data_IF_451555678758
#
_entry.id   IF_451555678758
#
_cell.length_a   1.000
_cell.length_b   1.000
_cell.length_c   1.000
_cell.angle_alpha   90.00
_cell.angle_beta   90.00
_cell.angle_gamma   90.00
#
_symmetry.space_group_name_H-M   'P 1'
#
loop_
_entity.id
_entity.type
_entity.pdbx_description
1 polymer ?
#
# COMPACT_ATOMS: atom_id res chain seq x y z
N UNK A 1 11.99 -27.30 -11.54
CA UNK A 1 11.18 -26.61 -12.37
C UNK A 1 11.94 -24.78 -12.59
N UNK A 2 12.48 -24.43 -14.02
CA UNK A 2 12.93 -23.57 -13.85
C UNK A 2 11.44 -22.53 -14.41
N UNK A 3 11.39 -22.15 -12.99
CA UNK A 3 9.81 -21.12 -13.04
C UNK A 3 10.50 -20.13 -13.97
N UNK A 4 9.41 -19.81 -14.16
CA UNK A 4 8.98 -18.29 -16.04
C UNK A 4 10.24 -17.12 -14.86
N UNK A 5 10.71 -16.56 -15.50
CA UNK A 5 11.39 -15.11 -14.80
C UNK A 5 10.98 -14.33 -15.60
N UNK A 6 10.51 -13.20 -14.81
CA UNK A 6 9.38 -11.86 -15.33
C UNK A 6 10.68 -10.90 -15.33
N UNK A 7 11.44 -10.18 -16.23
CA UNK A 7 12.04 -9.58 -16.30
C UNK A 7 11.46 -7.66 -16.93
N UNK A 8 10.57 -6.88 -15.72
CA UNK A 8 10.31 -5.68 -16.07
C UNK A 8 10.90 -4.78 -16.70
N UNK A 9 10.30 -3.95 -17.49
CA UNK A 9 10.98 -2.95 -18.47
C UNK A 9 11.60 -1.88 -17.51
N UNK A 10 11.51 -0.93 -15.99
CA UNK A 10 11.84 -1.03 -14.83
C UNK A 10 13.09 -1.40 -14.42
N UNK A 11 13.16 -2.63 -14.91
CA UNK A 11 14.63 -2.94 -13.99
C UNK A 11 15.38 -3.50 -15.20
N UNK A 12 14.93 -3.59 -16.68
CA UNK A 12 16.02 -3.43 -17.79
C UNK A 12 16.67 -2.20 -18.36
N UNK A 13 15.86 -1.20 -17.89
CA UNK A 13 16.63 0.05 -18.41
C UNK A 13 17.72 0.28 -18.07
N UNK A 14 18.06 -0.23 -16.61
CA UNK A 14 19.28 0.14 -15.42
C UNK A 14 20.73 -1.18 -15.50
N UNK A 15 19.95 -2.37 -16.26
CA UNK A 15 20.85 -3.38 -15.49
C UNK A 15 21.60 -3.53 -15.99
N UNK A 16 21.96 -3.33 -17.52
CA UNK A 16 23.40 -3.31 -18.18
C UNK A 16 24.86 -2.64 -17.66
N UNK A 17 23.73 -1.42 -16.91
CA UNK A 17 24.78 -0.20 -16.10
C UNK A 17 25.24 -1.25 -14.83
N UNK A 18 24.14 -1.18 -14.09
CA UNK A 18 24.72 -2.03 -12.76
C UNK A 18 25.12 -3.44 -12.58
N UNK A 19 25.12 -3.97 -14.08
CA UNK A 19 26.15 -5.20 -14.10
C UNK A 19 27.06 -5.04 -14.37
N UNK A 20 27.31 -4.01 -14.96
CA UNK A 20 29.08 -3.88 -15.19
C UNK A 20 29.27 -2.66 -13.95
N UNK A 21 29.36 -1.99 -13.41
CA UNK A 21 29.37 -1.08 -12.45
C UNK A 21 29.81 -1.95 -11.07
N UNK A 22 28.94 -2.91 -10.97
CA UNK A 22 29.18 -4.64 -9.67
C UNK A 22 30.06 -5.65 -10.71
N UNK A 23 30.22 -5.03 -11.16
CA UNK A 23 31.77 -6.51 -11.91
C UNK A 23 30.73 -7.76 -12.08
N UNK A 24 29.58 -7.42 -12.31
CA UNK A 24 28.27 -8.58 -12.49
C UNK A 24 28.10 -9.41 -11.60
N UNK A 25 28.64 -8.70 -10.10
CA UNK A 25 28.07 -9.29 -8.78
C UNK A 25 26.71 -8.65 -8.32
N UNK A 26 25.42 -8.95 -8.55
CA UNK A 26 24.87 -8.68 -8.28
C UNK A 26 23.73 -8.85 -7.04
N UNK A 27 22.85 -8.37 -6.60
CA UNK A 27 21.50 -8.95 -5.67
C UNK A 27 20.43 -8.66 -6.25
N UNK A 28 19.44 -9.70 -6.59
CA UNK A 28 18.21 -9.36 -7.27
C UNK A 28 17.33 -9.32 -6.21
N UNK A 29 16.37 -8.10 -6.39
CA UNK A 29 15.37 -8.54 -5.70
C UNK A 29 14.24 -9.14 -5.95
N UNK A 30 13.45 -10.38 -5.59
CA UNK A 30 12.55 -11.31 -6.13
C UNK A 30 11.05 -11.52 -5.71
N UNK A 31 10.63 -11.33 -6.04
CA UNK A 31 8.90 -11.75 -5.65
C UNK A 31 8.20 -13.01 -6.60
N UNK A 32 7.26 -13.76 -6.25
CA UNK A 32 6.69 -14.92 -6.53
C UNK A 32 5.45 -14.37 -6.91
N UNK A 33 4.79 -14.64 -8.47
CA UNK A 33 3.32 -14.02 -8.82
C UNK A 33 2.95 -15.43 -9.71
N UNK A 34 1.71 -16.01 -9.15
CA UNK A 34 1.38 -16.92 -9.84
C UNK A 34 2.30 -18.02 -10.17
N UNK A 35 3.16 -18.12 -9.48
CA UNK A 35 4.09 -19.34 -9.86
C UNK A 35 5.43 -19.22 -10.58
N UNK A 36 5.14 -17.47 -11.24
CA UNK A 36 6.82 -17.10 -11.59
C UNK A 36 7.80 -16.17 -10.94
N UNK A 37 8.56 -16.20 -11.51
CA UNK A 37 9.58 -15.39 -10.38
C UNK A 37 9.71 -13.95 -11.44
N UNK A 38 9.47 -12.83 -10.69
CA UNK A 38 9.25 -11.82 -11.23
C UNK A 38 10.62 -10.25 -9.88
N UNK A 39 11.47 -10.39 -11.18
CA UNK A 39 12.78 -9.52 -10.63
C UNK A 39 12.10 -8.25 -10.39
N UNK A 40 12.18 -7.47 -9.26
CA UNK A 40 11.54 -6.50 -8.64
C UNK A 40 13.25 -5.23 -8.46
N UNK A 41 14.38 -5.74 -8.53
CA UNK A 41 15.29 -4.68 -8.25
C UNK A 41 16.46 -5.44 -8.49
N UNK A 42 17.47 -4.96 -9.59
CA UNK A 42 18.82 -5.70 -9.20
C UNK A 42 20.35 -4.13 -8.44
N UNK A 43 20.17 -5.15 -7.82
CA UNK A 43 21.79 -4.11 -6.96
C UNK A 43 23.04 -4.23 -6.57
N UNK A 44 24.04 -3.93 -6.94
CA UNK A 44 24.93 -4.12 -6.05
C UNK A 44 24.92 -5.02 -5.47
N UNK A 45 25.93 -6.48 -5.45
CA UNK A 45 26.06 -7.08 -4.39
C UNK A 45 27.06 -6.10 -2.76
N UNK A 46 27.35 -5.38 -3.07
CA UNK A 46 27.41 -4.38 -2.10
C UNK A 46 26.47 -3.88 -0.93
N UNK A 47 25.74 -3.66 -1.74
CA UNK A 47 24.42 -3.21 -1.62
C UNK A 47 23.49 -3.55 0.12
N UNK A 48 23.83 -2.85 0.86
CA UNK A 48 23.73 -3.12 2.36
C UNK A 48 22.02 -2.36 2.63
N UNK A 49 20.99 -1.56 1.94
CA UNK A 49 20.76 -0.71 2.07
C UNK A 49 18.68 -1.82 2.35
N UNK A 50 18.22 -1.89 3.44
CA UNK A 50 16.90 -2.68 3.96
C UNK A 50 15.98 -3.01 2.74
N UNK A 51 15.57 -4.26 2.57
CA UNK A 51 14.28 -4.06 1.84
C UNK A 51 13.33 -3.77 2.59
N UNK A 52 12.39 -2.60 2.14
CA UNK A 52 11.36 -1.74 3.39
C UNK A 52 10.06 -2.23 2.83
N UNK A 53 8.90 -2.92 3.71
CA UNK A 53 7.69 -2.22 3.22
C UNK A 53 7.04 -1.28 4.21
N UNK A 54 5.64 -0.85 3.57
CA UNK A 54 5.10 0.13 4.31
C UNK A 54 3.65 0.00 4.82
N UNK A 55 3.44 -0.03 5.53
CA UNK A 55 2.37 -0.86 6.46
C UNK A 55 1.06 0.45 7.05
N UNK A 56 0.14 0.74 6.15
CA UNK A 56 -0.97 2.07 6.70
C UNK A 56 -2.05 1.74 6.64
N UNK A 57 -2.25 1.58 8.18
CA UNK A 57 -3.92 2.46 8.79
C UNK A 57 -4.66 3.45 8.55
N UNK A 58 -5.94 3.34 7.50
CA UNK A 58 -6.30 4.46 6.59
C UNK A 58 -7.43 4.58 7.99
N UNK A 59 -7.90 5.21 8.46
CA UNK A 59 -8.79 5.65 9.22
C UNK A 59 -9.35 6.82 8.99
N UNK A 60 -10.64 6.73 9.19
CA UNK A 60 -11.57 8.29 8.59
C UNK A 60 -11.07 9.02 9.02
N UNK A 61 -10.53 9.29 10.35
CA UNK A 61 -10.29 10.13 11.05
C UNK A 61 -8.74 10.76 11.05
N UNK A 62 -7.85 9.50 11.57
CA UNK A 62 -6.32 9.54 11.54
C UNK A 62 -5.88 8.45 10.41
N UNK A 63 -4.97 8.82 10.36
CA UNK A 63 -3.33 7.45 9.47
C UNK A 63 -2.67 7.38 10.53
N UNK A 64 -2.52 6.24 10.48
CA UNK A 64 -0.82 5.63 11.16
C UNK A 64 -0.06 4.36 10.09
N UNK A 65 0.60 4.91 10.06
CA UNK A 65 1.93 4.07 8.81
C UNK A 65 3.11 3.83 9.91
N UNK A 66 3.65 2.51 9.41
CA UNK A 66 5.10 2.15 9.76
C UNK A 66 5.93 1.30 8.46
N UNK A 67 7.21 1.92 8.91
CA UNK A 67 7.97 1.42 7.93
C UNK A 67 8.82 0.04 8.35
N UNK A 68 9.28 -0.92 7.97
CA UNK A 68 9.50 -2.24 8.20
C UNK A 68 10.29 -3.10 7.43
N UNK A 69 11.42 -3.55 7.80
CA UNK A 69 12.43 -4.22 7.27
C UNK A 69 11.60 -5.18 7.19
N UNK A 70 11.93 -6.16 5.63
CA UNK A 70 11.34 -6.91 5.45
C UNK A 70 12.07 -8.45 5.49
N UNK A 71 13.44 -8.24 5.90
CA UNK A 71 13.92 -9.28 6.00
C UNK A 71 14.02 -9.74 7.61
N UNK A 72 14.19 -8.80 8.55
CA UNK A 72 14.38 -9.15 10.07
C UNK A 72 13.01 -8.42 10.70
N UNK A 73 12.02 -8.39 10.07
CA UNK A 73 10.59 -7.56 10.59
C UNK A 73 10.81 -6.05 11.50
N UNK A 74 12.20 -5.35 11.88
CA UNK A 74 12.19 -4.85 12.70
C UNK A 74 11.85 -3.03 12.18
N UNK A 75 11.45 -2.43 13.36
CA UNK A 75 10.34 -1.63 12.59
C UNK A 75 11.90 -0.26 12.69
N UNK A 76 11.40 0.05 11.52
CA UNK A 76 12.54 1.25 11.08
C UNK A 76 12.18 2.85 11.57
N UNK A 77 10.95 3.51 11.51
CA UNK A 77 10.11 4.36 11.51
C UNK A 77 8.11 4.25 11.57
N UNK A 78 7.61 5.17 12.68
CA UNK A 78 6.23 4.94 12.76
C UNK A 78 5.63 6.16 12.66
N UNK A 79 5.35 6.86 11.99
CA UNK A 79 4.35 8.65 12.03
C UNK A 79 2.70 7.89 11.88
N UNK A 80 2.20 9.02 12.33
CA UNK A 80 0.61 8.96 12.70
C UNK A 80 0.23 10.40 12.38
N UNK A 81 -1.19 10.82 11.84
CA UNK A 81 -1.51 11.97 11.44
C UNK A 81 -3.14 11.94 11.03
N UNK A 82 -3.84 13.54 10.77
CA UNK A 82 -4.88 13.34 10.66
C UNK A 82 -5.04 13.04 8.80
N UNK A 83 -6.66 12.21 8.86
CA UNK A 83 -6.68 12.23 7.45
C UNK A 83 -7.46 13.33 6.81
N UNK A 84 -6.73 14.29 5.89
CA UNK A 84 -7.01 15.54 4.63
C UNK A 84 -8.48 15.73 4.72
N UNK A 85 -9.09 14.52 4.13
CA UNK A 85 -10.69 14.08 3.81
C UNK A 85 -11.49 14.85 4.96
N UNK A 86 -11.54 14.97 5.94
CA UNK A 86 -12.27 15.48 7.07
C UNK A 86 -12.83 16.80 6.70
N UNK A 87 -11.99 17.88 6.10
CA UNK A 87 -12.57 19.03 5.62
C UNK A 87 -13.65 19.06 4.22
N UNK A 88 -13.43 17.71 3.90
CA UNK A 88 -14.85 16.94 2.64
C UNK A 88 -15.82 16.40 3.45
N UNK A 89 -16.02 15.97 4.41
CA UNK A 89 -16.66 14.95 5.13
C UNK A 89 -15.96 14.46 6.64
N UNK A 90 -16.95 14.64 7.40
CA UNK A 90 -16.72 14.32 9.02
C UNK A 90 -16.55 12.61 9.08
N UNK A 91 -17.22 12.09 8.32
CA UNK A 91 -17.91 10.64 8.62
C UNK A 91 -18.32 10.43 7.20
N UNK A 92 -18.03 9.02 6.85
CA UNK A 92 -18.10 7.89 5.73
C UNK A 92 -18.68 8.46 4.95
N UNK A 93 -20.16 8.65 4.93
CA UNK A 93 -21.58 8.91 4.08
C UNK A 93 -21.30 10.55 3.92
N UNK A 94 -20.47 11.48 3.98
CA UNK A 94 -20.46 12.61 3.95
C UNK A 94 -19.40 12.56 2.72
N UNK A 95 -18.50 11.91 2.89
CA UNK A 95 -17.18 11.71 2.19
C UNK A 95 -17.88 11.04 0.68
N UNK A 96 -18.92 9.74 0.86
CA UNK A 96 -19.53 9.39 0.16
C UNK A 96 -20.53 10.26 -0.94
N UNK A 97 -21.06 10.68 -0.34
CA UNK A 97 -21.81 12.13 -1.22
C UNK A 97 -20.43 13.30 -1.64
N UNK A 98 -20.32 13.70 -1.08
CA UNK A 98 -18.78 15.06 -2.03
C UNK A 98 -18.19 13.94 -3.03
N UNK A 99 -17.78 12.66 -3.07
CA UNK A 99 -17.37 11.87 -4.20
C UNK A 99 -18.28 11.81 -5.01
N UNK A 100 -19.28 11.84 -5.12
CA UNK A 100 -20.04 11.83 -6.30
C UNK A 100 -20.37 12.90 -6.59
N UNK A 101 -19.75 14.48 -6.05
CA UNK A 101 -20.16 15.68 -6.91
C UNK A 101 -18.63 15.51 -7.90
N UNK A 102 -18.92 16.54 -9.34
CA UNK A 102 -18.11 16.62 -10.00
C UNK A 102 -16.57 17.02 -9.35
N UNK A 103 -15.73 16.07 -9.69
CA UNK A 103 -13.95 16.45 -9.48
C UNK A 103 -13.98 15.68 -7.79
N UNK A 104 -15.15 15.18 -7.30
CA UNK A 104 -14.78 15.12 -5.84
C UNK A 104 -14.35 13.80 -5.90
N UNK A 105 -13.98 12.79 -6.14
CA UNK A 105 -13.42 11.28 -5.92
C UNK A 105 -12.09 11.96 -6.35
N UNK A 106 -11.29 13.07 -7.16
CA UNK A 106 -10.07 13.27 -7.27
C UNK A 106 -9.64 14.17 -5.87
N UNK A 107 -10.61 14.99 -5.17
CA UNK A 107 -10.18 15.98 -4.08
C UNK A 107 -10.00 15.18 -3.49
N UNK A 108 -10.92 14.33 -2.70
CA UNK A 108 -10.78 12.86 -1.82
C UNK A 108 -9.73 12.58 -2.33
N UNK A 109 -8.98 12.16 -2.68
CA UNK A 109 -7.83 10.97 -3.12
C UNK A 109 -6.41 11.61 -3.11
N UNK A 110 -6.63 13.17 -3.46
CA UNK A 110 -5.58 14.55 -3.43
C UNK A 110 -5.43 14.65 -2.03
N UNK A 111 -6.42 14.82 -1.07
CA UNK A 111 -6.31 15.40 0.28
C UNK A 111 -6.03 13.99 1.20
N UNK A 112 -6.08 12.89 0.68
CA UNK A 112 -5.54 12.04 1.50
C UNK A 112 -4.30 11.22 1.76
N UNK A 113 -3.78 11.19 0.22
CA UNK A 113 -2.06 10.79 -0.83
C UNK A 113 -1.26 11.80 -0.29
N UNK A 114 -1.63 13.20 -0.78
CA UNK A 114 -0.52 14.45 -1.26
C UNK A 114 -0.97 15.32 0.18
N UNK A 115 -2.12 15.13 1.50
CA UNK A 115 -1.66 15.89 2.18
C UNK A 115 -1.59 15.24 3.43
N UNK A 116 -1.84 14.19 3.67
CA UNK A 116 -1.82 12.75 4.66
C UNK A 116 -0.42 12.27 4.67
N UNK A 117 -0.59 10.76 3.69
CA UNK A 117 0.40 10.09 3.18
C UNK A 117 1.70 10.32 2.76
N UNK A 118 1.81 11.48 1.79
CA UNK A 118 2.96 12.23 1.18
C UNK A 118 3.75 12.72 2.55
N UNK A 119 3.56 13.56 3.22
CA UNK A 119 4.18 14.24 4.26
C UNK A 119 4.08 13.27 5.76
N UNK A 120 3.59 12.24 5.85
CA UNK A 120 3.65 11.43 6.44
C UNK A 120 5.12 10.07 6.22
N UNK A 121 5.04 9.90 4.93
CA UNK A 121 6.24 9.04 4.29
C UNK A 121 7.64 10.20 3.81
N UNK A 122 7.17 11.32 3.98
CA UNK A 122 8.50 12.67 3.73
C UNK A 122 9.33 12.39 4.62
N UNK A 123 8.17 12.48 6.33
CA UNK A 123 8.95 12.51 7.64
C UNK A 123 9.38 11.01 8.12
N UNK A 124 8.87 10.18 7.51
CA UNK A 124 9.42 8.46 8.21
C UNK A 124 10.60 7.72 7.24
N UNK A 125 11.10 8.32 5.77
CA UNK A 125 11.85 8.35 5.14
C UNK A 125 13.28 9.21 5.56
N UNK A 126 13.07 10.30 5.92
CA UNK A 126 14.04 11.39 6.59
C UNK A 126 14.55 10.68 8.11
N UNK A 127 13.39 10.12 9.16
CA UNK A 127 13.77 9.94 10.01
C UNK A 127 15.04 8.35 10.01
N UNK A 128 14.76 7.61 9.38
CA UNK A 128 14.44 6.12 9.36
C UNK A 128 16.19 6.49 8.18
N UNK A 129 16.26 7.42 6.98
CA UNK A 129 18.03 7.58 6.62
C UNK A 129 17.23 6.30 4.80
N UNK A 130 15.68 6.14 4.72
CA UNK A 130 15.38 5.34 3.59
C UNK A 130 15.28 5.96 2.48
N UNK A 131 16.07 5.59 1.39
CA UNK A 131 15.44 6.35 -0.32
C UNK A 131 14.34 5.11 -0.22
N UNK A 132 13.38 6.07 -0.71
CA UNK A 132 11.56 5.58 -1.25
C UNK A 132 11.78 4.11 -2.58
N UNK A 133 12.70 4.00 -3.19
CA UNK A 133 13.07 3.20 -3.94
C UNK A 133 13.27 1.90 -3.54
N UNK A 134 13.32 1.67 -1.62
CA UNK A 134 13.96 0.45 -0.90
C UNK A 134 12.69 0.05 -0.25
N UNK A 135 11.55 0.75 -1.05
CA UNK A 135 10.14 0.63 -0.72
C UNK A 135 9.17 -0.53 -1.48
N UNK A 136 9.21 -1.64 -1.06
CA UNK A 136 9.00 -2.63 -2.42
C UNK A 136 7.51 -2.96 -2.39
N UNK A 137 6.83 -3.01 -1.16
CA UNK A 137 5.52 -3.44 -1.00
C UNK A 137 4.62 -2.50 0.31
N UNK A 138 3.06 -1.80 -0.02
CA UNK A 138 2.98 -1.51 0.98
C UNK A 138 1.40 -2.56 0.95
N UNK A 139 1.21 -2.23 2.38
CA UNK A 139 0.34 -2.86 2.59
C UNK A 139 -1.06 -1.61 3.82
N UNK A 140 -1.94 -1.67 2.82
CA UNK A 140 -2.93 -0.93 3.71
C UNK A 140 -4.30 -1.56 3.60
N UNK A 141 -4.51 -1.29 5.30
CA UNK A 141 -6.02 -1.40 6.07
C UNK A 141 -6.44 -0.22 6.51
N UNK A 142 -7.87 -0.20 6.24
CA UNK A 142 -8.91 0.54 6.31
C UNK A 142 -9.86 -0.01 6.50
N UNK A 143 -11.22 0.80 6.38
CA UNK A 143 -12.46 0.66 5.91
C UNK A 143 -13.03 0.53 4.62
N UNK A 144 -13.88 -0.04 3.56
CA UNK A 144 -14.25 -0.57 2.98
C UNK A 144 -14.37 1.05 1.96
N UNK A 145 -14.90 2.25 2.83
CA UNK A 145 -14.94 3.04 2.41
C UNK A 145 -13.60 3.92 1.97
N UNK A 146 -12.67 4.04 2.70
CA UNK A 146 -11.82 4.57 2.84
C UNK A 146 -10.59 4.17 1.79
N UNK A 147 -10.80 2.89 1.81
CA UNK A 147 -10.10 2.15 0.39
C UNK A 147 -10.70 2.63 -0.89
N UNK A 148 -11.81 2.48 -1.26
CA UNK A 148 -12.42 3.34 -1.95
C UNK A 148 -11.92 4.55 -2.29
N UNK A 149 -11.81 5.63 -1.64
CA UNK A 149 -11.78 7.15 -2.19
C UNK A 149 -9.78 7.40 -2.34
N UNK A 150 -9.35 6.43 -1.66
CA UNK A 150 -7.76 5.86 -1.85
C UNK A 150 -7.73 5.74 -2.90
N UNK A 151 -8.42 4.67 -3.36
CA UNK A 151 -8.10 4.58 -5.05
C UNK A 151 -8.83 4.65 -6.18
N UNK A 152 -9.17 5.83 -5.57
CA UNK A 152 -10.49 6.75 -6.96
C UNK A 152 -11.47 6.12 -7.44
N UNK A 153 -12.05 5.07 -6.59
CA UNK A 153 -13.05 4.56 -7.15
C UNK A 153 -14.39 5.42 -6.86
N UNK A 154 -15.06 4.84 -7.48
CA UNK A 154 -17.16 5.17 -6.86
C UNK A 154 -17.12 4.62 -5.71
N UNK A 155 -17.89 5.63 -4.96
CA UNK A 155 -17.86 5.24 -3.42
C UNK A 155 -19.77 4.49 -3.05
N UNK A 156 -20.36 5.43 -4.31
CA UNK A 156 -21.72 5.94 -4.18
C UNK A 156 -22.50 4.50 -4.08
N UNK A 157 -22.12 3.06 -4.27
CA UNK A 157 -22.80 1.99 -4.55
C UNK A 157 -22.28 0.91 -2.97
N UNK A 158 -21.67 1.98 -2.19
CA UNK A 158 -21.31 1.23 -0.67
C UNK A 158 -22.89 1.67 -0.02
N UNK A 159 -23.54 2.78 -0.58
CA UNK A 159 -24.61 3.58 0.63
C UNK A 159 -25.67 3.41 0.07
N UNK A 160 -26.09 2.56 -1.63
CA UNK A 160 -27.17 2.59 -2.03
C UNK A 160 -27.39 0.83 -1.99
N UNK A 161 -28.73 0.44 -2.46
CA UNK A 161 -29.28 -0.58 -2.58
C UNK A 161 -28.77 -1.06 -3.91
N UNK A 162 -27.73 -2.46 -3.61
CA UNK A 162 -27.77 -3.28 -2.76
C UNK A 162 -26.48 -3.49 -2.38
N UNK A 163 -26.12 -2.16 -2.14
CA UNK A 163 -24.46 -1.75 -1.00
C UNK A 163 -23.55 -2.37 -1.18
N UNK A 164 -22.88 -2.87 -2.74
CA UNK A 164 -22.22 -3.77 -3.43
C UNK A 164 -20.66 -2.80 -3.06
N UNK A 165 -19.92 -3.19 -2.71
CA UNK A 165 -18.34 -2.08 -3.13
C UNK A 165 -18.21 -3.21 -4.31
N UNK A 166 -17.35 -2.20 -5.05
CA UNK A 166 -16.26 -2.14 -6.50
C UNK A 166 -15.40 -3.45 -6.24
N UNK A 167 -15.13 -3.88 -4.54
CA UNK A 167 -14.35 -4.95 -4.67
C UNK A 167 -14.25 -5.60 -3.25
N UNK A 168 -14.14 -6.45 -3.15
CA UNK A 168 -13.72 -7.11 -1.83
C UNK A 168 -12.27 -7.39 -1.42
N UNK A 169 -11.68 -7.82 -2.33
CA UNK A 169 -10.04 -8.23 -2.42
C UNK A 169 -9.93 -7.84 -4.06
N UNK A 170 -8.64 -7.10 -3.88
CA UNK A 170 -8.02 -6.52 -5.37
C UNK A 170 -6.90 -7.59 -5.55
N UNK A 171 -6.54 -7.80 -7.04
CA UNK A 171 -4.99 -8.54 -7.01
C UNK A 171 -3.91 -7.03 -7.62
N UNK A 172 -2.86 -7.29 -8.23
CA UNK A 172 -1.81 -6.74 -9.14
C UNK A 172 -1.90 -5.07 -9.37
N UNK A 173 -2.43 -4.41 -7.48
CA UNK A 173 -2.01 -3.16 -7.65
C UNK A 173 -1.30 -3.01 -7.48
N UNK A 174 -0.63 -1.70 -7.92
CA UNK A 174 0.72 -0.88 -7.73
C UNK A 174 0.69 0.48 -6.71
N UNK A 175 2.31 0.46 -5.89
CA UNK A 175 1.99 1.81 -5.31
C UNK A 175 1.74 3.46 -5.83
N UNK A 176 2.31 3.26 -7.42
CA UNK A 176 2.12 4.05 -8.31
C UNK A 176 0.96 4.46 -8.89
N UNK A 177 -0.04 3.84 -9.02
CA UNK A 177 -1.58 3.25 -9.60
C UNK A 177 -2.29 4.78 -8.34
N UNK A 178 -1.81 5.06 -7.34
CA UNK A 178 -2.39 6.21 -6.71
C UNK A 178 -1.50 6.89 -6.14
N UNK A 179 -0.68 7.26 -7.23
CA UNK A 179 0.52 8.65 -7.56
C UNK A 179 1.38 8.55 -5.92
N UNK A 180 1.70 7.27 -5.20
CA UNK A 180 3.12 7.18 -4.26
C UNK A 180 4.08 6.90 -4.94
N UNK A 181 5.10 7.62 -4.67
CA UNK A 181 6.40 7.34 -5.43
C UNK A 181 7.59 6.77 -4.34
N UNK A 182 7.07 5.17 -4.43
CA UNK A 182 8.02 3.86 -4.50
C UNK A 182 9.35 3.79 -5.09
N UNK A 183 9.68 2.02 -5.30
CA UNK A 183 9.79 1.72 -6.23
C UNK A 183 9.14 1.32 -7.48
N UNK A 184 9.39 1.47 -8.25
CA UNK A 184 8.20 1.33 -9.88
C UNK A 184 7.45 0.04 -9.77
N UNK A 185 7.98 -1.01 -9.13
CA UNK A 185 7.42 -2.26 -8.98
C UNK A 185 6.74 -2.48 -7.79
N UNK A 186 6.94 -1.38 -6.47
CA UNK A 186 6.21 -1.55 -5.38
C UNK A 186 4.61 -1.85 -5.32
N UNK A 187 4.36 -2.80 -4.89
CA UNK A 187 2.75 -4.07 -4.53
C UNK A 187 2.08 -3.15 -3.53
N UNK A 188 0.55 -2.88 -4.18
CA UNK A 188 -0.30 -1.93 -2.72
C UNK A 188 -1.01 -3.71 -2.89
N UNK A 189 -0.83 -3.71 -1.48
CA UNK A 189 -1.97 -4.88 -0.90
C UNK A 189 -3.02 -3.97 -0.14
N UNK A 190 -4.26 -4.53 -0.92
CA UNK A 190 -5.31 -3.93 0.23
C UNK A 190 -5.76 -5.24 1.04
N UNK A 191 -6.17 -4.89 2.28
CA UNK A 191 -6.44 -5.97 3.32
C UNK A 191 -7.98 -5.84 3.04
N UNK A 192 -8.39 -7.51 2.89
CA UNK A 192 -9.77 -7.93 2.17
C UNK A 192 -10.92 -7.06 3.06
N UNK A 193 -11.65 -6.72 2.41
CA UNK A 193 -12.94 -5.75 3.15
C UNK A 193 -13.87 -7.17 2.90
N UNK A 194 -15.07 -6.82 3.95
CA UNK A 194 -16.14 -7.99 4.33
C UNK A 194 -17.14 -7.36 3.83
N UNK A 195 -17.96 -6.04 3.87
CA UNK A 195 -18.76 -5.51 3.52
C UNK A 195 -18.90 -3.85 3.06
N UNK A 196 -19.64 -3.56 3.22
CA UNK A 196 -20.15 -1.96 2.68
C UNK A 196 -18.97 -0.97 3.39
N UNK A 197 -19.23 -1.28 4.83
CA UNK A 197 -18.40 -0.56 5.47
C UNK A 197 -17.43 -1.25 6.36
N UNK A 198 -17.39 -2.58 6.89
CA UNK A 198 -16.60 -3.13 7.16
C UNK A 198 -15.41 -3.59 6.71
N UNK A 199 -14.25 -2.75 6.70
CA UNK A 199 -13.30 -3.29 5.55
C UNK A 199 -11.81 -4.02 6.07
N UNK A 200 -10.63 -3.78 5.97
CA UNK A 200 -9.62 -4.04 5.82
C UNK A 200 -8.96 -4.05 7.00
N UNK A 201 -9.35 -3.14 7.96
CA UNK A 201 -9.15 -2.48 9.57
C UNK A 201 -9.52 -3.60 10.30
N UNK A 202 -10.46 -3.92 10.06
CA UNK A 202 -11.47 -5.41 10.63
C UNK A 202 -10.79 -6.93 10.71
N UNK A 203 -10.70 -6.78 9.10
CA UNK A 203 -9.50 -8.26 8.89
C UNK A 203 -8.33 -8.43 9.22
N UNK A 204 -7.82 -7.32 9.52
CA UNK A 204 -6.40 -7.25 9.98
C UNK A 204 -6.52 -7.02 11.67
N UNK A 205 -7.38 -6.47 12.45
CA UNK A 205 -7.79 -6.35 13.86
C UNK A 205 -7.50 -8.21 14.39
N UNK A 206 -9.00 -8.68 13.47
CA UNK A 206 -8.79 -10.03 13.48
C UNK A 206 -7.62 -11.23 13.39
N UNK A 207 -7.03 -10.20 12.44
CA UNK A 207 -5.88 -11.39 12.22
C UNK A 207 -4.67 -11.13 13.80
N UNK A 208 -4.58 -10.28 13.93
CA UNK A 208 -3.86 -10.12 14.79
C UNK A 208 -4.25 -10.58 16.63
N UNK A 209 -5.50 -9.92 16.35
CA UNK A 209 -6.00 -10.70 17.73
C UNK A 209 -5.91 -12.33 17.85
N UNK A 210 -5.75 -13.11 16.71
CA UNK A 210 -6.09 -14.58 16.77
C UNK A 210 -7.48 -14.61 17.40
N UNK A 211 -8.32 -14.02 17.56
CA UNK A 211 -9.72 -14.23 17.80
C UNK A 211 -10.64 -15.59 17.23
N UNK A 212 -9.70 -16.21 16.42
CA UNK A 212 -10.74 -17.27 15.29
C UNK A 212 -9.95 -18.62 15.86
N UNK A 213 -9.02 -18.35 16.80
CA UNK A 213 -8.43 -19.48 17.77
C UNK A 213 -8.63 -19.45 18.64
N UNK A 214 -9.56 -18.91 19.46
CA UNK A 214 -10.20 -18.58 21.00
C UNK A 214 -11.24 -20.09 20.84
N UNK A 215 -11.08 -21.04 21.76
CA UNK A 215 -12.08 -21.99 21.85
C UNK A 215 -13.09 -21.92 22.11
N UNK A 216 -13.68 -20.08 23.02
CA UNK A 216 -14.78 -19.83 23.52
C UNK A 216 -15.63 -19.40 22.03
N UNK A 217 -14.94 -18.79 21.29
CA UNK A 217 -16.05 -18.87 19.80
C UNK A 217 -16.12 -19.72 19.02
N UNK A 218 -16.26 -21.08 19.30
CA UNK A 218 -16.60 -22.15 18.60
C UNK A 218 -18.10 -22.89 19.04
#
# INVERSE_FOLDING_TARGET
DEGDIMLPYSVLKDLSWVLRESEFKVKCVISRDGGRLLIRDVLPQSNTDPLVGFALDLGTTSLAGVLVDLESGKILAKASGGNGQIRYGADVINRIIESGRPGGRKRLQDAVVKESIIPMLSFMYREAGINPRRVYRMVLAGNTTMNHLLLGLHADPIRMEPFVPSFFRTSHLYVRDIGLKMNPLAELIVAPNIGSYVGGDITAGALVSMIWNDPAMS
#
